data_IF_357978953710
#
_entry.id   IF_357978953710
#
_cell.length_a   1.000
_cell.length_b   1.000
_cell.length_c   1.000
_cell.angle_alpha   90.00
_cell.angle_beta   90.00
_cell.angle_gamma   90.00
#
_symmetry.space_group_name_H-M   'P 1'
#
loop_
_entity.id
_entity.type
_entity.pdbx_description
1 polymer ?
#
# COMPACT_ATOMS: atom_id res chain seq x y z
N UNK A 1 19.53 -8.97 0.89
CA UNK A 1 19.28 -9.33 2.72
C UNK A 1 18.06 -10.09 2.96
N UNK A 2 18.08 -11.27 3.19
CA UNK A 2 16.61 -11.70 3.30
C UNK A 2 15.77 -11.58 4.10
N UNK A 3 14.34 -11.22 4.07
CA UNK A 3 13.46 -10.82 5.49
C UNK A 3 13.24 -11.82 6.94
N UNK A 4 13.74 -10.82 7.78
CA UNK A 4 13.68 -11.21 9.05
C UNK A 4 12.47 -11.38 9.89
N UNK A 5 11.37 -11.07 9.14
CA UNK A 5 9.48 -11.08 9.76
C UNK A 5 9.18 -11.70 8.62
N UNK A 6 7.47 -11.16 9.34
CA UNK A 6 6.78 -11.84 7.93
C UNK A 6 5.71 -11.02 8.72
N UNK A 7 4.76 -9.96 7.96
CA UNK A 7 3.59 -8.77 8.57
C UNK A 7 2.06 -9.83 7.80
N UNK A 8 1.54 -9.94 8.89
CA UNK A 8 -0.55 -10.44 9.06
C UNK A 8 -0.67 -9.42 8.25
N UNK A 9 -1.63 -9.23 7.16
CA UNK A 9 -2.21 -8.24 6.98
C UNK A 9 -3.82 -8.95 6.92
N UNK A 10 -4.39 -7.97 6.91
CA UNK A 10 -5.70 -8.70 6.87
C UNK A 10 -6.89 -7.32 7.04
N UNK A 11 -8.70 -7.46 6.25
CA UNK A 11 -9.36 -7.13 6.71
C UNK A 11 -10.20 -7.68 7.85
N UNK A 12 -10.38 -6.89 9.39
CA UNK A 12 -11.17 -7.42 9.99
C UNK A 12 -12.67 -7.73 9.75
N UNK A 13 -13.45 -8.80 10.13
CA UNK A 13 -14.74 -9.32 9.62
C UNK A 13 -15.52 -8.30 10.62
N UNK A 14 -16.77 -7.29 10.26
CA UNK A 14 -17.49 -7.22 10.97
C UNK A 14 -17.99 -7.89 12.31
N UNK A 15 -18.37 -7.34 13.53
CA UNK A 15 -18.58 -7.84 14.93
C UNK A 15 -19.96 -7.72 14.46
N UNK A 16 -20.48 -9.81 14.71
CA UNK A 16 -21.72 -9.90 14.45
C UNK A 16 -22.76 -9.69 15.47
N UNK A 17 -24.10 -8.82 15.28
CA UNK A 17 -25.23 -9.03 16.29
C UNK A 17 -25.55 -10.28 16.96
N UNK A 18 -25.63 -10.45 18.41
CA UNK A 18 -25.54 -11.65 19.39
C UNK A 18 -26.02 -12.63 18.93
N UNK A 19 -27.07 -12.82 18.16
CA UNK A 19 -27.86 -13.67 17.86
C UNK A 19 -27.57 -15.12 16.30
N UNK A 20 -26.25 -15.04 16.59
CA UNK A 20 -26.35 -16.30 14.91
C UNK A 20 -24.98 -17.01 15.66
N UNK A 21 -25.49 -18.21 15.11
CA UNK A 21 -25.10 -19.90 15.46
C UNK A 21 -23.68 -19.85 14.86
N UNK A 22 -22.72 -20.44 16.12
CA UNK A 22 -20.98 -20.66 15.56
C UNK A 22 -21.29 -21.16 14.51
N UNK A 23 -21.55 -21.86 13.70
CA UNK A 23 -21.24 -22.75 12.67
C UNK A 23 -21.08 -21.75 11.00
N UNK A 24 -21.38 -20.61 11.15
CA UNK A 24 -21.25 -19.40 10.07
C UNK A 24 -20.65 -18.39 10.73
N UNK A 25 -19.02 -18.93 11.72
CA UNK A 25 -18.56 -17.94 11.24
C UNK A 25 -17.66 -17.11 10.08
N UNK A 26 -17.77 -15.74 9.44
CA UNK A 26 -16.72 -15.65 8.41
C UNK A 26 -15.66 -15.68 8.85
N UNK A 27 -14.64 -16.39 7.53
CA UNK A 27 -13.22 -16.37 8.02
C UNK A 27 -12.52 -15.08 7.44
N UNK A 28 -11.85 -14.55 8.57
CA UNK A 28 -10.89 -13.83 8.21
C UNK A 28 -10.03 -13.88 7.02
N UNK A 29 -9.82 -13.12 5.97
CA UNK A 29 -8.99 -13.23 5.21
C UNK A 29 -7.51 -12.91 5.21
N UNK A 30 -6.62 -13.49 5.68
CA UNK A 30 -4.64 -12.97 6.12
C UNK A 30 -4.23 -13.34 4.87
N UNK A 31 -3.15 -12.48 4.70
CA UNK A 31 -2.09 -12.57 3.75
C UNK A 31 -0.97 -12.43 4.49
N UNK A 32 0.28 -13.09 4.02
CA UNK A 32 1.39 -12.83 4.98
C UNK A 32 2.55 -12.41 3.96
N UNK A 33 3.25 -10.91 4.05
CA UNK A 33 4.10 -10.48 3.64
C UNK A 33 5.39 -10.46 4.30
N UNK A 34 6.27 -10.90 3.71
CA UNK A 34 7.90 -11.14 3.76
C UNK A 34 8.85 -9.16 4.40
N UNK A 35 9.53 -9.52 5.18
CA UNK A 35 9.39 -7.98 5.72
C UNK A 35 11.10 -7.97 6.49
N UNK A 36 11.55 -6.42 6.77
CA UNK A 36 12.75 -6.27 7.71
C UNK A 36 11.90 -5.14 8.50
N UNK A 37 12.69 -5.80 10.04
CA UNK A 37 11.24 -4.68 11.06
C UNK A 37 11.95 -3.53 11.07
N UNK A 38 13.47 -3.00 10.86
CA UNK A 38 14.40 -2.20 11.03
C UNK A 38 13.65 -1.12 9.84
N UNK A 39 12.97 -1.65 8.87
CA UNK A 39 13.15 -0.98 7.54
C UNK A 39 11.19 -0.87 7.76
N UNK A 40 10.66 -1.10 8.40
CA UNK A 40 9.13 -0.74 8.55
C UNK A 40 9.17 0.14 9.51
N UNK A 41 10.28 0.07 10.21
CA UNK A 41 10.41 0.82 11.73
C UNK A 41 11.28 2.21 11.43
N UNK A 42 11.50 2.19 10.10
CA UNK A 42 11.78 3.56 9.88
C UNK A 42 11.11 4.59 8.92
N UNK A 43 9.74 3.54 8.19
CA UNK A 43 8.85 4.27 7.51
C UNK A 43 8.28 4.40 8.29
N UNK A 44 7.10 3.83 8.86
CA UNK A 44 5.71 3.56 9.46
C UNK A 44 6.18 3.77 11.26
N UNK A 45 5.10 5.11 11.54
CA UNK A 45 5.32 5.34 13.17
C UNK A 45 4.18 4.16 13.74
N UNK A 46 3.20 3.84 13.10
CA UNK A 46 2.08 2.98 14.00
C UNK A 46 2.22 1.63 14.36
N UNK A 47 3.61 1.10 13.50
CA UNK A 47 4.19 0.00 13.85
C UNK A 47 4.66 -0.76 15.15
N UNK A 48 4.08 -1.33 15.57
CA UNK A 48 4.59 -1.90 17.57
C UNK A 48 6.07 -2.34 17.09
N UNK A 49 7.02 -2.67 18.23
CA UNK A 49 8.05 -3.02 17.74
C UNK A 49 8.26 -4.06 17.52
N UNK A 50 8.91 -5.05 16.64
CA UNK A 50 8.81 -6.31 16.24
C UNK A 50 9.46 -7.03 17.18
N UNK A 51 8.84 -8.21 17.54
CA UNK A 51 9.55 -9.51 18.50
C UNK A 51 10.72 -9.43 17.92
N UNK A 52 11.86 -9.60 18.81
CA UNK A 52 13.43 -10.51 18.52
C UNK A 52 13.04 -11.47 17.83
N UNK A 53 13.95 -11.66 16.85
CA UNK A 53 14.08 -12.98 16.24
C UNK A 53 14.71 -13.88 17.38
N UNK A 54 14.48 -14.67 16.98
CA UNK A 54 14.75 -16.16 17.58
C UNK A 54 16.24 -16.47 17.66
N UNK A 55 17.19 -16.30 18.13
CA UNK A 55 18.37 -16.31 18.29
C UNK A 55 18.79 -17.87 18.82
N UNK A 56 19.17 -18.79 17.59
CA UNK A 56 19.14 -20.30 17.10
C UNK A 56 20.92 -20.28 18.34
N UNK A 57 20.32 -20.19 19.23
CA UNK A 57 21.75 -20.97 20.08
C UNK A 57 21.47 -22.23 20.47
N UNK A 58 20.11 -23.35 20.13
CA UNK A 58 19.68 -24.83 20.35
C UNK A 58 19.87 -25.36 19.04
N UNK A 59 20.91 -26.20 19.28
CA UNK A 59 20.49 -27.27 18.08
C UNK A 59 19.31 -27.96 18.11
N UNK A 60 18.18 -27.13 17.33
CA UNK A 60 16.99 -27.74 17.31
C UNK A 60 17.24 -28.43 15.92
N UNK A 61 17.09 -29.81 16.03
CA UNK A 61 16.44 -30.95 15.20
C UNK A 61 15.33 -30.35 13.97
N UNK A 62 15.40 -30.58 13.02
CA UNK A 62 14.58 -29.80 11.63
C UNK A 62 12.78 -30.16 12.50
N UNK A 63 12.64 -29.08 12.97
CA UNK A 63 11.53 -29.47 13.15
C UNK A 63 10.49 -28.51 12.10
N UNK A 64 9.91 -28.74 11.42
CA UNK A 64 9.70 -28.29 10.22
C UNK A 64 8.63 -26.78 9.85
N UNK A 65 8.81 -25.96 11.32
CA UNK A 65 7.99 -24.84 11.28
C UNK A 65 8.76 -23.57 11.73
N UNK A 66 9.04 -22.87 10.88
CA UNK A 66 9.73 -21.76 11.33
C UNK A 66 8.49 -20.50 12.25
N UNK A 67 9.02 -20.49 13.76
CA UNK A 67 8.51 -19.68 14.20
C UNK A 67 8.05 -18.21 13.80
N UNK A 68 7.50 -18.18 12.61
CA UNK A 68 7.33 -16.51 12.14
C UNK A 68 6.48 -15.63 13.36
N UNK A 69 7.49 -14.53 13.80
CA UNK A 69 6.93 -13.76 14.63
C UNK A 69 6.26 -12.75 13.74
N UNK A 70 4.40 -12.43 13.99
CA UNK A 70 4.20 -11.74 12.88
C UNK A 70 3.12 -10.68 13.32
N UNK A 71 3.55 -9.52 13.15
CA UNK A 71 2.76 -7.99 13.28
C UNK A 71 1.43 -8.13 12.88
N UNK A 72 0.91 -7.85 13.30
CA UNK A 72 -1.12 -7.93 12.56
C UNK A 72 -1.17 -6.71 11.90
N UNK A 73 -1.76 -6.35 11.22
CA UNK A 73 -1.84 -5.31 10.16
C UNK A 73 -3.94 -5.32 9.93
N UNK A 74 -4.52 -5.23 10.86
CA UNK A 74 -6.07 -4.86 10.58
C UNK A 74 -6.09 -3.53 9.79
N UNK A 75 -7.69 -4.33 8.88
CA UNK A 75 -8.08 -2.55 8.10
C UNK A 75 -7.19 -1.75 7.12
N UNK A 76 -6.61 -3.04 6.42
CA UNK A 76 -5.19 -2.31 5.17
C UNK A 76 -6.03 -3.40 4.39
N UNK A 77 -5.81 -2.26 3.16
CA UNK A 77 -6.75 -3.19 1.76
C UNK A 77 -5.59 -3.79 1.26
N UNK A 78 -6.06 -5.50 1.03
CA UNK A 78 -5.28 -6.07 0.93
C UNK A 78 -4.64 -5.98 -0.56
N UNK A 79 -5.41 -5.33 -1.84
CA UNK A 79 -5.21 -5.55 -2.84
C UNK A 79 -3.60 -4.17 -3.13
N UNK A 80 -3.61 -2.91 -2.65
CA UNK A 80 -2.63 -2.29 -2.45
C UNK A 80 -1.59 -2.25 -1.81
N UNK A 81 -1.90 -3.27 -0.43
CA UNK A 81 -0.68 -3.13 0.20
C UNK A 81 0.59 -3.80 -0.30
N UNK A 82 0.88 -4.64 -1.30
CA UNK A 82 2.21 -5.05 -2.24
C UNK A 82 2.82 -3.87 -2.72
N UNK A 83 2.18 -2.66 -3.17
CA UNK A 83 2.57 -1.68 -3.47
C UNK A 83 2.74 -0.88 -2.97
N UNK A 84 2.28 -0.57 -1.68
CA UNK A 84 3.01 0.09 -0.64
C UNK A 84 4.34 -0.56 -0.36
N UNK A 85 4.27 -1.74 -0.41
CA UNK A 85 5.42 -2.34 0.61
C UNK A 85 6.77 -1.90 0.10
N UNK A 86 5.96 -2.76 -1.54
CA UNK A 86 7.09 -2.64 -2.74
C UNK A 86 7.50 -0.98 -3.18
N UNK A 87 6.91 0.28 -3.52
CA UNK A 87 7.38 1.36 -3.11
C UNK A 87 7.73 2.33 -2.09
N UNK A 88 8.26 1.64 -1.00
CA UNK A 88 8.72 1.80 0.12
C UNK A 88 10.05 0.91 0.17
N UNK A 89 10.35 -0.36 -0.30
CA UNK A 89 11.29 -0.75 0.14
C UNK A 89 12.24 -0.23 -1.41
N UNK A 90 11.67 0.14 -2.56
CA UNK A 90 12.50 0.88 -3.76
C UNK A 90 13.12 2.66 -3.17
N UNK A 91 12.11 2.91 -2.61
CA UNK A 91 11.87 4.46 -2.48
C UNK A 91 12.41 5.13 -3.81
N UNK A 92 11.29 4.40 -4.60
CA UNK A 92 11.20 5.52 -6.02
C UNK A 92 9.93 5.44 -6.23
N UNK A 93 9.59 6.57 -6.85
CA UNK A 93 8.15 7.18 -6.89
C UNK A 93 8.18 6.73 -8.34
N UNK A 94 8.34 6.87 -9.22
CA UNK A 94 8.33 6.09 -10.75
C UNK A 94 7.35 4.83 -11.12
N UNK A 95 7.55 3.84 -9.90
CA UNK A 95 6.90 2.67 -9.48
C UNK A 95 5.28 3.26 -9.37
N UNK A 96 4.95 4.27 -8.26
CA UNK A 96 3.74 4.73 -8.05
C UNK A 96 3.17 5.77 -9.46
N UNK A 97 3.76 5.80 -10.02
CA UNK A 97 3.18 6.91 -11.11
C UNK A 97 2.65 5.54 -12.41
N UNK A 98 2.92 4.89 -12.50
CA UNK A 98 3.10 3.71 -13.64
C UNK A 98 1.94 3.35 -12.53
N UNK A 99 1.27 3.05 -11.43
CA UNK A 99 0.51 1.93 -11.05
C UNK A 99 -0.73 3.10 -10.59
N UNK A 100 -0.57 4.78 -10.68
CA UNK A 100 -1.40 5.21 -10.27
C UNK A 100 -1.90 5.45 -11.82
N UNK A 101 -1.04 6.14 -12.79
CA UNK A 101 -1.60 6.64 -13.90
C UNK A 101 -1.75 5.78 -14.91
N UNK A 102 -3.05 5.89 -15.90
CA UNK A 102 -3.35 5.11 -16.92
C UNK A 102 -2.58 5.17 -17.90
N UNK A 103 -1.75 6.07 -18.17
CA UNK A 103 -0.59 6.19 -19.09
C UNK A 103 0.76 6.51 -18.54
N UNK A 104 1.89 6.08 -18.81
CA UNK A 104 3.31 7.16 -18.68
C UNK A 104 3.18 8.36 -18.69
N UNK A 105 3.22 9.13 -17.48
CA UNK A 105 3.25 10.11 -17.44
C UNK A 105 4.68 10.84 -18.59
N UNK A 106 5.17 12.46 -19.07
CA UNK A 106 6.16 12.18 -19.12
C UNK A 106 7.31 12.49 -18.46
N UNK A 107 8.66 12.25 -18.66
CA UNK A 107 9.76 13.37 -17.96
C UNK A 107 9.53 14.52 -16.84
N UNK A 108 8.79 15.42 -17.30
CA UNK A 108 9.05 16.54 -16.29
C UNK A 108 7.82 16.05 -15.73
N UNK A 109 6.73 15.62 -15.85
CA UNK A 109 6.01 15.76 -14.45
C UNK A 109 6.77 14.72 -13.88
N UNK A 110 7.43 13.46 -14.51
CA UNK A 110 7.98 12.55 -12.36
C UNK A 110 9.13 13.59 -12.03
N UNK A 111 9.60 14.08 -12.49
CA UNK A 111 10.86 15.25 -12.31
C UNK A 111 9.96 16.16 -11.15
N UNK A 112 8.81 16.53 -11.59
CA UNK A 112 8.28 17.80 -10.77
C UNK A 112 6.75 17.68 -10.91
N UNK A 113 6.54 16.42 -9.95
CA UNK A 113 4.75 16.28 -10.14
C UNK A 113 4.17 17.32 -8.94
N UNK A 114 4.73 18.40 -8.28
CA UNK A 114 3.90 19.31 -8.29
C UNK A 114 3.79 20.61 -8.63
N UNK A 115 4.23 20.66 -10.19
CA UNK A 115 3.94 21.93 -10.67
C UNK A 115 2.42 21.85 -11.46
N UNK A 116 1.64 22.97 -11.05
CA UNK A 116 0.67 23.40 -12.25
C UNK A 116 0.57 22.92 -13.06
N UNK A 117 1.41 23.51 -14.00
CA UNK A 117 1.41 23.38 -15.48
C UNK A 117 1.76 21.95 -15.98
N UNK A 118 2.75 21.54 -15.21
CA UNK A 118 2.52 20.07 -15.30
C UNK A 118 0.99 18.92 -15.02
N UNK A 119 0.46 19.32 -13.93
CA UNK A 119 -0.64 18.76 -13.89
C UNK A 119 -1.50 19.21 -14.75
N UNK A 120 -1.86 20.31 -15.00
CA UNK A 120 -2.96 20.72 -16.18
C UNK A 120 -2.24 20.18 -17.59
N UNK A 121 -1.53 20.17 -18.15
CA UNK A 121 -0.67 19.17 -19.06
C UNK A 121 -1.26 18.00 -19.45
N UNK A 122 -0.63 17.25 -18.51
CA UNK A 122 -1.08 15.57 -18.07
C UNK A 122 -2.88 15.82 -18.26
N UNK A 123 -3.26 16.44 -17.30
CA UNK A 123 -5.28 16.58 -17.32
C UNK A 123 -5.60 16.42 -18.59
N UNK A 124 -5.01 17.79 -19.24
CA UNK A 124 -5.73 17.82 -21.06
C UNK A 124 -5.10 16.44 -21.97
N UNK A 125 -3.60 16.07 -21.53
CA UNK A 125 -3.81 14.59 -22.64
C UNK A 125 -4.67 13.64 -22.29
N UNK A 126 -4.68 13.40 -20.70
CA UNK A 126 -5.74 12.06 -20.67
C UNK A 126 -6.71 12.17 -21.15
N UNK A 127 -7.43 13.60 -20.26
CA UNK A 127 -9.00 13.71 -20.84
C UNK A 127 -9.67 13.51 -22.31
N UNK A 128 -8.49 13.87 -23.35
CA UNK A 128 -9.12 13.45 -24.46
C UNK A 128 -9.22 11.85 -25.01
N UNK A 129 -8.51 10.99 -23.75
CA UNK A 129 -8.07 9.69 -24.52
C UNK A 129 -8.96 8.45 -23.23
N UNK A 130 -9.52 9.05 -22.80
CA UNK A 130 -10.09 7.66 -21.13
C UNK A 130 -11.45 8.15 -21.15
N UNK A 131 -11.84 7.34 -20.20
CA UNK A 131 -12.98 7.06 -19.95
C UNK A 131 -13.59 7.07 -18.54
N UNK A 132 -14.53 7.38 -17.87
CA UNK A 132 -14.72 7.37 -16.79
C UNK A 132 -14.49 6.24 -15.66
N UNK A 133 -14.58 5.38 -16.32
CA UNK A 133 -14.92 3.40 -15.71
C UNK A 133 -13.08 3.47 -15.46
N UNK A 134 -12.28 3.77 -16.60
CA UNK A 134 -10.97 3.85 -16.39
C UNK A 134 -10.24 4.37 -15.47
N UNK A 135 -10.73 5.90 -15.30
CA UNK A 135 -10.35 6.79 -14.31
C UNK A 135 -10.58 6.44 -12.65
N UNK A 136 -12.04 5.81 -12.62
CA UNK A 136 -12.38 5.63 -11.51
C UNK A 136 -11.55 4.17 -10.96
N UNK A 137 -11.05 3.51 -11.92
CA UNK A 137 -10.29 2.07 -11.45
C UNK A 137 -9.18 2.69 -10.99
N UNK A 138 -8.10 3.48 -11.34
CA UNK A 138 -7.26 3.87 -11.16
C UNK A 138 -7.02 4.75 -9.68
N UNK A 139 -8.20 5.70 -9.37
CA UNK A 139 -8.56 6.14 -7.98
C UNK A 139 -8.36 5.39 -6.76
N UNK A 140 -9.70 4.35 -7.29
CA UNK A 140 -9.54 3.37 -6.39
C UNK A 140 -8.04 2.72 -6.05
N UNK A 141 -7.15 2.83 -6.58
CA UNK A 141 -5.74 2.39 -6.08
C UNK A 141 -5.31 3.16 -5.56
N UNK A 142 -5.23 4.77 -5.93
CA UNK A 142 -4.42 5.96 -5.17
C UNK A 142 -5.31 5.44 -3.58
N UNK A 143 -7.12 5.43 -3.67
CA UNK A 143 -7.38 5.43 -2.56
C UNK A 143 -7.00 4.53 -1.22
N UNK A 144 -6.71 3.26 -2.07
CA UNK A 144 -6.13 2.26 -1.47
C UNK A 144 -4.99 2.23 -0.73
N UNK A 145 -4.40 2.78 -1.91
CA UNK A 145 -2.88 3.04 -0.91
C UNK A 145 -2.78 3.81 -0.27
N UNK A 146 -3.35 5.08 -0.23
CA UNK A 146 -3.62 6.33 0.75
C UNK A 146 -4.09 6.03 2.13
N UNK A 147 -5.12 4.96 2.37
CA UNK A 147 -5.34 4.50 3.05
C UNK A 147 -4.43 3.81 3.98
N UNK A 148 -3.51 3.43 3.51
CA UNK A 148 -2.42 2.19 3.54
C UNK A 148 -1.44 2.69 4.71
N UNK A 149 -1.09 3.85 3.51
CA UNK A 149 -0.06 4.50 4.38
C UNK A 149 -0.65 5.61 5.30
N UNK A 150 -1.91 6.06 5.48
CA UNK A 150 -2.60 6.48 6.85
C UNK A 150 -2.59 5.42 8.10
N UNK A 151 -2.94 3.78 7.74
CA UNK A 151 -2.98 3.16 8.34
C UNK A 151 -1.86 3.03 9.55
N UNK A 152 -0.76 2.65 8.47
CA UNK A 152 0.29 2.49 9.10
C UNK A 152 1.72 4.06 9.43
N UNK A 153 0.98 5.05 9.41
CA UNK A 153 1.09 6.48 9.42
C UNK A 153 3.02 6.28 9.16
N UNK A 154 3.08 6.52 7.57
CA UNK A 154 3.81 6.38 6.83
C UNK A 154 4.33 7.78 6.87
N UNK A 155 6.21 7.74 6.61
CA UNK A 155 6.39 9.15 6.83
C UNK A 155 7.65 9.37 5.67
N UNK A 156 7.40 9.45 4.45
CA UNK A 156 7.85 9.50 3.23
C UNK A 156 6.96 10.79 2.44
N UNK A 157 7.62 11.67 2.61
CA UNK A 157 6.90 12.80 1.77
C UNK A 157 7.11 12.98 0.16
N UNK A 158 7.87 12.01 -0.88
CA UNK A 158 7.62 11.52 -2.11
C UNK A 158 6.84 10.78 -2.31
N UNK A 159 5.82 9.64 -1.29
CA UNK A 159 5.20 9.16 -1.80
C UNK A 159 3.81 9.91 -1.29
N UNK A 160 3.97 10.83 -0.63
CA UNK A 160 2.15 11.80 -0.06
C UNK A 160 2.58 12.72 -1.23
N UNK A 161 3.46 13.37 -1.95
CA UNK A 161 3.63 14.11 -3.09
C UNK A 161 3.15 13.36 -4.29
N UNK A 162 3.31 12.42 -4.42
CA UNK A 162 2.81 11.30 -5.61
C UNK A 162 1.22 11.33 -5.48
N UNK A 163 0.62 10.53 -4.53
CA UNK A 163 -0.13 10.25 -4.01
C UNK A 163 -1.78 11.28 -4.58
N UNK A 164 -0.83 12.85 -4.11
CA UNK A 164 -1.68 14.12 -3.89
C UNK A 164 -1.70 14.59 -5.49
N UNK A 165 -0.58 14.23 -6.27
CA UNK A 165 -0.38 14.84 -7.59
C UNK A 165 -1.10 13.87 -8.81
N UNK A 166 -1.13 12.68 -8.78
CA UNK A 166 -1.65 11.75 -9.56
C UNK A 166 -3.75 12.00 -9.09
N UNK A 167 -3.97 12.02 -7.58
CA UNK A 167 -5.22 12.28 -7.34
C UNK A 167 -5.67 12.97 -8.54
N UNK A 168 -5.15 14.53 -8.07
CA UNK A 168 -5.61 15.82 -8.63
C UNK A 168 -5.54 15.74 -10.14
N UNK A 169 -4.66 14.90 -10.87
CA UNK A 169 -4.60 14.65 -12.37
C UNK A 169 -6.23 13.92 -12.37
N UNK A 170 -6.32 13.07 -12.34
CA UNK A 170 -7.47 12.27 -11.96
C UNK A 170 -8.81 12.65 -11.86
N UNK A 171 -8.78 13.79 -10.45
CA UNK A 171 -9.91 14.28 -10.39
C UNK A 171 -10.35 15.37 -11.47
N UNK A 172 -9.10 15.99 -11.61
CA UNK A 172 -9.22 17.17 -12.98
C UNK A 172 -9.79 16.57 -14.62
N UNK A 173 -9.35 15.43 -14.79
CA UNK A 173 -9.72 14.53 -15.92
C UNK A 173 -11.20 14.71 -15.75
N UNK A 174 -11.79 13.82 -14.40
CA UNK A 174 -13.39 13.63 -14.54
C UNK A 174 -14.02 14.84 -13.87
N UNK A 175 -13.52 16.03 -14.09
CA UNK A 175 -14.61 17.12 -13.54
C UNK A 175 -14.57 17.61 -14.98
N UNK A 176 -13.08 17.34 -16.31
CA UNK A 176 -13.54 17.98 -17.79
C UNK A 176 -14.14 17.18 -18.40
N UNK A 177 -14.57 15.67 -18.33
CA UNK A 177 -15.13 14.65 -19.29
C UNK A 177 -16.96 15.16 -18.52
#
# INVERSE_FOLDING_TARGET
>A
NYPTHMLAVYVPVPKKSENTSPASLPKTKVKLYPDHALFMASHCARLGPFPPSPITNEVSTPSSIPSTITPHLPNVSLETFPLLLYSLYICRQEVLFDAFLPTKPLPEFVNDCNSDEHVISLTKDLGTKLNASTLLKHTKVIQGLWSNACMLDVFDEGLWATIDSCHEVLLNVLAIG
#
